data_IF_658785344395
#
_entry.id   IF_658785344395
#
_cell.length_a   1.000
_cell.length_b   1.000
_cell.length_c   1.000
_cell.angle_alpha   90.00
_cell.angle_beta   90.00
_cell.angle_gamma   90.00
#
_symmetry.space_group_name_H-M   'P 1'
#
loop_
_entity.id
_entity.type
_entity.pdbx_description
1 polymer ?
#
# COMPACT_ATOMS: atom_id res chain seq x y z
N UNK A 1 10.03 -14.65 -8.27
CA UNK A 1 10.16 -13.34 -7.77
C UNK A 1 11.26 -13.24 -6.77
N UNK A 2 11.72 -12.10 -7.30
CA UNK A 2 13.43 -11.56 -6.02
C UNK A 2 12.45 -10.95 -4.79
N UNK A 3 12.42 -11.14 -3.58
CA UNK A 3 12.25 -10.72 -2.90
C UNK A 3 13.56 -10.19 -1.68
N UNK A 4 13.30 -9.21 -1.54
CA UNK A 4 14.18 -8.06 0.07
C UNK A 4 15.01 -9.58 0.54
N UNK A 5 16.15 -9.81 1.45
CA UNK A 5 16.39 -10.23 2.19
C UNK A 5 15.48 -9.48 3.62
N UNK A 6 15.30 -10.78 4.30
CA UNK A 6 14.73 -10.39 5.65
C UNK A 6 15.36 -9.62 6.08
N UNK A 7 16.76 -9.67 6.25
CA UNK A 7 17.22 -8.26 6.90
C UNK A 7 16.93 -7.06 7.11
N UNK A 8 16.43 -6.72 5.81
CA UNK A 8 15.68 -5.28 5.98
C UNK A 8 14.25 -4.82 6.32
N UNK A 9 14.11 -5.57 6.80
CA UNK A 9 12.89 -5.41 7.76
C UNK A 9 12.96 -5.15 9.20
N UNK A 10 12.46 -4.63 10.19
CA UNK A 10 12.86 -4.87 11.46
C UNK A 10 12.33 -5.77 12.31
N UNK A 11 13.02 -6.47 13.33
CA UNK A 11 11.93 -7.26 14.08
C UNK A 11 10.41 -7.52 14.41
N UNK A 12 9.86 -8.22 13.80
CA UNK A 12 8.49 -8.20 13.94
C UNK A 12 7.49 -6.94 13.36
N UNK A 13 8.63 -7.02 12.08
CA UNK A 13 7.88 -5.87 11.07
C UNK A 13 7.10 -6.73 10.02
N UNK A 14 7.22 -7.66 9.77
CA UNK A 14 6.37 -8.62 8.86
C UNK A 14 5.54 -9.16 9.14
N UNK A 15 5.18 -9.31 10.99
CA UNK A 15 3.77 -9.59 10.93
C UNK A 15 2.71 -8.65 10.97
N UNK A 16 3.54 -6.91 10.54
CA UNK A 16 2.48 -6.52 10.86
C UNK A 16 1.91 -5.79 9.68
N UNK A 17 3.07 -5.49 8.60
CA UNK A 17 3.19 -5.27 7.09
C UNK A 17 1.96 -6.03 6.30
N UNK A 18 2.27 -7.33 6.89
CA UNK A 18 1.66 -8.42 5.76
C UNK A 18 0.27 -8.28 5.65
N UNK A 19 -0.42 -8.46 7.40
CA UNK A 19 -1.93 -8.14 7.33
C UNK A 19 -2.31 -6.85 6.80
N UNK A 20 -1.83 -5.24 7.33
CA UNK A 20 -1.85 -4.44 7.03
C UNK A 20 -2.15 -4.19 5.69
N UNK A 21 -1.39 -4.38 4.79
CA UNK A 21 -0.54 -4.27 3.58
C UNK A 21 -1.98 -4.77 2.48
N UNK A 22 -2.52 -6.16 3.19
CA UNK A 22 -3.48 -7.18 2.31
C UNK A 22 -4.51 -6.24 2.53
N UNK A 23 -5.13 -6.01 4.02
CA UNK A 23 -6.18 -5.28 4.13
C UNK A 23 -6.07 -3.96 3.42
N UNK A 24 -5.37 -3.21 3.32
CA UNK A 24 -5.57 -2.04 2.34
C UNK A 24 -5.69 -2.07 1.09
N UNK A 25 -4.55 -3.07 -0.18
CA UNK A 25 -5.23 -3.98 -1.13
C UNK A 25 -6.70 -4.38 -1.38
N UNK A 26 -7.25 -4.80 -0.36
CA UNK A 26 -8.04 -5.48 -0.60
C UNK A 26 -9.14 -3.99 -0.80
N UNK A 27 -9.01 -3.24 -0.31
CA UNK A 27 -10.19 -1.97 0.64
C UNK A 27 -9.97 -1.27 -0.83
N UNK A 28 -8.37 -0.87 -1.71
CA UNK A 28 -8.12 -0.38 -2.94
C UNK A 28 -8.68 -1.00 -4.23
N UNK A 29 -8.68 -2.39 -3.81
CA UNK A 29 -9.40 -3.02 -5.16
C UNK A 29 -10.91 -2.95 -4.87
N UNK A 30 -11.53 -2.48 -4.01
CA UNK A 30 -12.76 -2.40 -4.37
C UNK A 30 -13.27 -1.27 -4.16
N UNK A 31 -12.58 -0.21 -3.70
CA UNK A 31 -12.66 1.18 -4.34
C UNK A 31 -12.44 1.43 -6.10
N UNK A 32 -11.78 0.94 -6.63
CA UNK A 32 -10.97 0.49 -8.08
C UNK A 32 -12.48 -0.07 -9.09
N UNK A 33 -13.13 -1.15 -8.12
CA UNK A 33 -14.17 -2.15 -8.84
C UNK A 33 -15.72 -1.07 -8.54
N UNK A 34 -15.97 -0.82 -7.57
CA UNK A 34 -16.59 0.68 -7.49
C UNK A 34 -17.02 1.65 -8.55
N UNK A 35 -15.30 2.77 -8.67
CA UNK A 35 -15.11 3.60 -9.49
C UNK A 35 -15.69 3.24 -11.33
N UNK A 36 -15.59 1.68 -11.69
CA UNK A 36 -16.05 1.08 -12.89
C UNK A 36 -17.31 1.17 -12.97
N UNK A 37 -17.99 0.47 -11.78
CA UNK A 37 -19.15 0.14 -11.81
C UNK A 37 -20.55 1.44 -11.21
N UNK A 38 -19.59 2.35 -11.59
CA UNK A 38 -20.38 3.94 -10.76
C UNK A 38 -20.78 4.80 -12.41
N UNK A 39 -20.01 4.03 -13.52
CA UNK A 39 -19.68 4.65 -14.89
C UNK A 39 -21.35 4.61 -15.93
N UNK A 40 -22.74 6.01 -15.19
CA UNK A 40 -23.51 6.05 -16.26
C UNK A 40 -23.17 7.67 -16.71
N UNK A 41 -21.61 7.78 -15.78
CA UNK A 41 -21.43 9.34 -17.35
C UNK A 41 -20.25 10.27 -16.65
N UNK A 42 -19.30 9.40 -16.21
CA UNK A 42 -18.02 10.12 -15.86
C UNK A 42 -17.34 9.48 -15.98
N UNK A 43 -16.20 9.15 -16.86
CA UNK A 43 -14.59 8.61 -17.20
C UNK A 43 -13.81 9.15 -15.97
N UNK A 44 -13.78 8.78 -14.73
CA UNK A 44 -12.49 8.68 -14.02
C UNK A 44 -11.93 7.74 -14.10
N UNK A 45 -11.68 7.35 -15.10
CA UNK A 45 -10.66 6.29 -15.13
C UNK A 45 -9.69 6.46 -14.63
N UNK A 46 -8.49 5.72 -13.61
CA UNK A 46 -7.51 5.31 -13.34
C UNK A 46 -6.76 5.36 -12.23
N UNK A 47 -8.05 5.59 -11.15
CA UNK A 47 -6.80 6.21 -10.00
C UNK A 47 -8.13 5.15 -8.60
N UNK A 48 -6.84 4.54 -7.82
CA UNK A 48 -7.30 4.28 -6.41
C UNK A 48 -7.50 5.30 -5.90
N UNK A 49 -8.80 6.32 -5.28
CA UNK A 49 -8.75 7.26 -5.30
C UNK A 49 -9.47 7.53 -3.91
N UNK A 50 -10.46 6.33 -3.85
CA UNK A 50 -11.12 5.84 -2.75
C UNK A 50 -10.22 6.61 -1.27
N UNK A 51 -11.16 5.52 -0.31
CA UNK A 51 -10.44 5.50 0.86
C UNK A 51 -9.10 5.01 1.20
N UNK A 52 -10.18 3.23 0.64
CA UNK A 52 -8.84 2.32 0.32
C UNK A 52 -7.50 2.97 -0.68
N UNK A 53 -7.58 3.22 -1.37
CA UNK A 53 -6.51 3.87 -2.09
C UNK A 53 -5.78 4.81 -1.54
N UNK A 54 -6.33 5.80 -1.29
CA UNK A 54 -5.87 6.93 -0.48
C UNK A 54 -4.84 5.85 0.93
N UNK A 55 -5.08 4.90 1.65
CA UNK A 55 -4.74 4.09 2.52
C UNK A 55 -3.52 3.50 2.12
N UNK A 56 -4.01 2.55 0.69
CA UNK A 56 -2.63 1.66 0.80
C UNK A 56 -1.65 2.67 0.43
N UNK A 57 -1.67 4.10 -0.48
CA UNK A 57 -0.71 5.17 -0.73
C UNK A 57 -0.07 5.38 0.77
N UNK A 58 -0.46 5.59 1.68
CA UNK A 58 -0.57 6.17 3.14
C UNK A 58 0.80 4.96 3.72
N UNK A 59 0.12 3.83 3.77
CA UNK A 59 1.12 2.97 4.33
C UNK A 59 2.10 2.22 3.23
N UNK A 60 2.15 2.52 1.84
CA UNK A 60 3.80 2.18 1.34
C UNK A 60 4.84 3.65 1.54
N UNK A 61 4.07 4.30 1.44
CA UNK A 61 4.99 5.88 2.09
C UNK A 61 5.64 5.80 3.53
N UNK A 62 4.65 5.60 4.62
CA UNK A 62 5.09 5.23 5.71
C UNK A 62 6.17 4.28 6.08
N UNK A 63 6.24 3.05 5.15
CA UNK A 63 7.41 2.00 4.86
C UNK A 63 8.54 2.47 4.51
N UNK A 64 8.02 3.35 3.49
CA UNK A 64 9.71 3.84 2.99
C UNK A 64 9.85 4.79 3.57
N UNK A 65 9.25 6.17 4.36
CA UNK A 65 9.71 6.93 4.87
C UNK A 65 10.55 6.19 5.68
N UNK A 66 9.99 4.84 7.22
CA UNK A 66 11.00 4.61 8.05
C UNK A 66 11.91 3.71 7.78
N UNK A 67 12.01 3.56 6.75
CA UNK A 67 13.66 2.81 6.21
C UNK A 67 14.33 3.74 5.49
N UNK A 68 13.76 4.65 5.20
CA UNK A 68 15.14 5.87 4.59
C UNK A 68 15.92 6.57 5.52
N UNK A 69 15.49 6.54 7.46
CA UNK A 69 15.80 6.86 8.19
C UNK A 69 17.21 5.89 8.75
N UNK A 70 17.47 4.77 8.47
CA UNK A 70 18.54 4.02 8.97
C UNK A 70 19.31 4.55 9.37
N UNK A 71 20.65 4.53 10.14
CA UNK A 71 21.72 5.50 9.93
C UNK A 71 22.47 4.25 9.35
N UNK A 72 22.62 4.84 8.39
CA UNK A 72 23.98 4.37 7.23
C UNK A 72 25.42 4.24 8.57
N UNK A 73 25.74 2.90 9.74
CA UNK A 73 26.44 2.69 10.23
C UNK A 73 28.04 2.81 9.68
N UNK A 74 28.20 4.48 8.77
CA UNK A 74 29.55 4.36 8.29
C UNK A 74 30.81 4.00 10.29
#
# INVERSE_FOLDING_TARGET
VQALPSEYLKPGEVEILVPSWLNALASAASDYIESMTSIAGKKSHGHMQGKGGKRLKHIIREFADTHRNVPTLT
#
